data_IF_678717124208
#
_entry.id   IF_678717124208
#
_cell.length_a   1.000
_cell.length_b   1.000
_cell.length_c   1.000
_cell.angle_alpha   90.00
_cell.angle_beta   90.00
_cell.angle_gamma   90.00
#
_symmetry.space_group_name_H-M   'P 1'
#
loop_
_entity.id
_entity.type
_entity.pdbx_description
1 polymer ?
#
# COMPACT_ATOMS: atom_id res chain seq x y z
N UNK A 1 -18.58 -20.47 -34.57
CA UNK A 1 -17.44 -19.78 -35.15
C UNK A 1 -17.74 -18.15 -35.06
N UNK A 2 -16.98 -17.46 -34.28
CA UNK A 2 -15.76 -17.68 -33.77
C UNK A 2 -15.39 -16.95 -32.56
N UNK A 3 -15.25 -18.24 -31.40
CA UNK A 3 -15.80 -17.38 -29.53
C UNK A 3 -14.15 -17.11 -29.60
N UNK A 4 -13.95 -16.02 -30.13
CA UNK A 4 -12.35 -15.43 -29.29
C UNK A 4 -11.99 -15.55 -27.92
N UNK A 5 -11.46 -16.82 -27.09
CA UNK A 5 -10.90 -16.74 -26.22
C UNK A 5 -9.70 -15.76 -25.56
N UNK A 6 -10.47 -14.84 -25.08
CA UNK A 6 -8.64 -13.53 -24.77
C UNK A 6 -8.21 -14.46 -23.14
N UNK A 7 -7.22 -15.11 -23.96
CA UNK A 7 -5.87 -15.47 -22.97
C UNK A 7 -5.60 -14.58 -22.21
N UNK A 8 -5.50 -14.50 -20.88
CA UNK A 8 -4.82 -13.70 -20.42
C UNK A 8 -3.44 -13.99 -20.47
N UNK A 9 -2.54 -14.06 -20.98
CA UNK A 9 -0.95 -14.45 -20.69
C UNK A 9 -0.56 -13.90 -19.64
N UNK A 10 0.25 -14.03 -18.52
CA UNK A 10 1.15 -14.29 -17.54
C UNK A 10 2.14 -13.13 -18.14
N UNK A 11 2.24 -11.72 -17.72
CA UNK A 11 3.07 -11.10 -17.51
C UNK A 11 4.44 -11.38 -17.07
N UNK A 12 5.64 -11.85 -18.47
CA UNK A 12 6.70 -12.40 -18.32
C UNK A 12 7.58 -11.82 -17.58
N UNK A 13 8.39 -11.88 -16.95
CA UNK A 13 9.06 -11.12 -16.40
C UNK A 13 10.55 -10.64 -17.58
N UNK A 14 9.55 -9.07 -17.77
CA UNK A 14 10.93 -8.61 -18.76
C UNK A 14 12.03 -8.79 -18.68
N UNK A 15 12.53 -9.57 -19.71
CA UNK A 15 13.89 -9.84 -20.14
C UNK A 15 14.64 -8.56 -19.76
N UNK A 16 15.10 -8.63 -18.84
CA UNK A 16 16.56 -7.51 -18.72
C UNK A 16 17.58 -7.24 -19.80
N UNK A 17 17.12 -6.83 -20.56
CA UNK A 17 17.74 -6.19 -22.14
C UNK A 17 18.83 -5.76 -21.39
N UNK A 18 20.39 -6.33 -21.51
CA UNK A 18 21.54 -6.23 -21.10
C UNK A 18 22.06 -4.73 -21.89
N UNK A 19 21.52 -3.82 -22.13
CA UNK A 19 21.57 -2.23 -21.81
C UNK A 19 22.60 -2.08 -21.17
N UNK A 20 23.80 -2.19 -20.91
CA UNK A 20 24.84 -1.74 -19.63
C UNK A 20 24.53 0.07 -19.25
N UNK A 21 23.41 -0.25 -18.10
CA UNK A 21 23.01 1.04 -17.85
C UNK A 21 24.45 1.55 -16.95
N UNK A 22 24.89 2.89 -17.89
CA UNK A 22 26.34 3.26 -17.04
C UNK A 22 25.58 4.09 -16.05
N UNK A 23 25.70 3.97 -14.99
CA UNK A 23 25.39 4.34 -13.69
C UNK A 23 25.93 5.78 -13.79
N UNK A 24 25.19 6.85 -14.31
CA UNK A 24 25.54 8.11 -13.63
C UNK A 24 25.94 8.37 -12.32
N UNK A 25 27.51 9.22 -12.79
CA UNK A 25 28.07 9.30 -11.13
C UNK A 25 26.85 10.87 -10.54
N UNK A 26 27.39 11.26 -9.32
CA UNK A 26 26.52 12.18 -8.49
C UNK A 26 26.68 13.61 -9.31
N UNK A 27 27.65 13.72 -10.08
CA UNK A 27 28.02 14.89 -10.70
C UNK A 27 27.09 14.79 -12.02
N UNK A 28 26.36 13.92 -12.70
CA UNK A 28 26.17 13.63 -13.95
C UNK A 28 24.33 13.56 -13.37
N UNK A 29 23.75 13.28 -12.64
CA UNK A 29 22.82 12.66 -11.74
C UNK A 29 22.30 14.06 -10.97
N UNK A 30 23.20 15.09 -10.37
CA UNK A 30 23.25 16.13 -10.25
C UNK A 30 22.61 17.49 -11.53
N UNK A 31 23.18 17.21 -12.49
CA UNK A 31 23.25 17.93 -13.82
C UNK A 31 22.02 17.46 -14.71
N UNK A 32 21.79 16.13 -14.35
CA UNK A 32 20.07 15.70 -14.99
C UNK A 32 19.12 16.52 -14.50
N UNK A 33 19.12 16.48 -13.18
CA UNK A 33 18.28 17.14 -12.21
C UNK A 33 17.83 18.60 -12.59
N UNK A 34 18.58 19.30 -12.56
CA UNK A 34 19.20 20.25 -13.06
C UNK A 34 18.80 20.87 -14.67
N UNK A 35 18.67 19.83 -15.45
CA UNK A 35 18.44 20.08 -16.77
C UNK A 35 17.10 19.82 -17.01
N UNK A 36 16.25 19.07 -15.79
CA UNK A 36 14.98 18.57 -15.79
C UNK A 36 14.20 19.94 -15.34
N UNK A 37 14.44 20.55 -13.94
CA UNK A 37 14.41 21.96 -13.83
C UNK A 37 14.31 22.70 -15.19
N UNK A 38 15.08 23.00 -16.40
CA UNK A 38 15.38 23.74 -16.86
C UNK A 38 14.24 23.57 -17.83
N UNK A 39 13.85 22.28 -18.45
CA UNK A 39 12.59 22.04 -19.18
C UNK A 39 11.31 22.41 -19.00
N UNK A 40 11.01 21.94 -17.46
CA UNK A 40 9.80 22.16 -16.61
C UNK A 40 10.00 22.94 -15.48
N UNK A 41 10.13 24.03 -15.54
CA UNK A 41 10.38 24.96 -14.27
C UNK A 41 9.22 24.71 -13.08
N UNK A 42 9.36 24.43 -12.02
CA UNK A 42 9.07 24.21 -10.74
C UNK A 42 7.63 24.87 -10.80
N UNK A 43 7.06 25.85 -10.91
CA UNK A 43 6.36 26.60 -10.76
C UNK A 43 4.78 25.90 -12.06
N UNK A 44 5.24 25.52 -13.36
CA UNK A 44 4.54 24.81 -14.06
C UNK A 44 4.08 23.53 -13.42
N UNK A 45 5.11 23.25 -12.36
CA UNK A 45 4.14 21.78 -11.66
C UNK A 45 3.06 21.87 -10.54
N UNK A 46 3.01 23.07 -10.39
CA UNK A 46 2.05 24.00 -9.33
C UNK A 46 0.62 24.19 -9.83
N UNK A 47 0.40 24.67 -11.70
CA UNK A 47 -0.56 24.48 -12.37
C UNK A 47 -1.61 23.02 -12.36
N UNK A 48 -2.38 22.99 -12.22
CA UNK A 48 -3.44 22.16 -12.71
C UNK A 48 -4.69 22.37 -13.68
N UNK A 49 -5.11 22.13 -14.66
CA UNK A 49 -5.75 22.18 -15.40
C UNK A 49 -6.29 21.05 -16.16
N UNK A 50 -7.33 20.43 -15.30
CA UNK A 50 -7.94 18.76 -16.40
C UNK A 50 -7.71 19.06 -18.08
N UNK A 51 -8.15 20.27 -18.51
CA UNK A 51 -9.16 20.61 -19.55
C UNK A 51 -10.88 20.05 -19.56
N UNK A 52 -11.14 20.42 -20.81
CA UNK A 52 -12.88 20.24 -21.22
C UNK A 52 -13.10 18.55 -20.77
N UNK A 53 -11.96 17.72 -21.37
CA UNK A 53 -12.18 16.51 -21.46
C UNK A 53 -11.64 15.01 -20.40
N UNK A 54 -11.64 15.66 -19.20
CA UNK A 54 -11.66 15.18 -17.60
C UNK A 54 -12.93 14.27 -17.48
N UNK A 55 -12.52 13.17 -17.16
CA UNK A 55 -13.78 12.46 -17.34
C UNK A 55 -14.24 12.91 -15.72
N UNK A 56 -15.61 12.33 -15.91
CA UNK A 56 -16.19 12.22 -14.79
C UNK A 56 -15.87 11.37 -13.73
N UNK A 57 -15.28 11.64 -12.58
CA UNK A 57 -14.84 10.93 -11.17
C UNK A 57 -15.84 9.74 -10.95
N UNK A 58 -16.84 9.86 -11.01
CA UNK A 58 -17.79 9.21 -10.55
C UNK A 58 -17.74 7.96 -11.69
N UNK A 59 -18.07 8.33 -13.07
CA UNK A 59 -17.85 7.43 -14.22
C UNK A 59 -16.36 6.14 -13.97
N UNK A 60 -15.36 6.97 -13.41
CA UNK A 60 -14.11 6.36 -13.18
C UNK A 60 -14.56 5.35 -12.34
N UNK A 61 -14.95 5.70 -11.42
CA UNK A 61 -15.37 4.61 -10.26
C UNK A 61 -16.23 3.79 -10.69
N UNK A 62 -17.36 3.74 -11.44
CA UNK A 62 -18.11 2.85 -11.78
C UNK A 62 -17.19 1.82 -12.57
N UNK A 63 -16.34 2.60 -13.65
CA UNK A 63 -15.88 1.85 -14.59
C UNK A 63 -14.72 0.74 -13.67
N UNK A 64 -14.15 1.31 -12.90
CA UNK A 64 -13.27 0.24 -11.80
C UNK A 64 -14.31 -1.12 -11.61
N UNK A 65 -15.74 -0.40 -10.82
CA UNK A 65 -16.69 -1.48 -10.31
C UNK A 65 -17.05 -2.80 -11.21
N UNK A 66 -16.65 -2.49 -12.21
CA UNK A 66 -17.12 -3.77 -13.51
C UNK A 66 -16.26 -4.60 -13.58
N UNK A 67 -15.08 -4.74 -12.34
CA UNK A 67 -13.94 -6.02 -12.08
C UNK A 67 -14.07 -6.44 -10.75
N UNK A 68 -14.95 -5.67 -9.64
CA UNK A 68 -15.03 -5.44 -8.09
C UNK A 68 -16.44 -6.94 -8.43
N UNK A 69 -15.74 -7.40 -6.79
CA UNK A 69 -17.36 -8.80 -5.99
C UNK A 69 -18.54 -7.66 -6.32
N UNK A 70 -19.26 -7.80 -6.71
CA UNK A 70 -20.63 -6.97 -7.26
C UNK A 70 -21.31 -6.30 -5.75
N UNK A 71 -21.68 -7.73 -4.54
CA UNK A 71 -22.30 -7.09 -3.51
C UNK A 71 -21.48 -6.27 -2.70
N UNK A 72 -20.13 -6.32 -2.80
CA UNK A 72 -19.11 -5.16 -2.24
C UNK A 72 -19.09 -3.57 -2.60
N UNK A 73 -19.53 -4.03 -4.23
CA UNK A 73 -19.70 -2.52 -4.79
C UNK A 73 -20.05 -1.32 -3.91
N UNK A 74 -21.46 -1.48 -3.45
CA UNK A 74 -22.25 -0.99 -2.42
C UNK A 74 -21.56 -0.54 -1.34
N UNK A 75 -20.88 -1.36 -0.31
CA UNK A 75 -20.12 -0.90 0.54
C UNK A 75 -18.65 -0.22 0.49
N UNK A 76 -18.31 -0.56 -1.19
CA UNK A 76 -17.27 0.22 -1.38
C UNK A 76 -17.60 2.03 -1.54
N UNK A 77 -18.46 2.47 -2.02
CA UNK A 77 -19.13 3.60 -1.91
C UNK A 77 -19.81 3.92 -0.84
N UNK A 78 -20.52 3.46 0.19
CA UNK A 78 -20.96 4.19 1.76
C UNK A 78 -19.44 4.08 2.15
N UNK A 79 -18.25 3.34 2.33
CA UNK A 79 -17.05 4.06 3.11
C UNK A 79 -16.59 5.07 2.01
N UNK A 80 -16.27 5.43 1.08
CA UNK A 80 -15.80 6.67 0.10
C UNK A 80 -16.98 7.67 0.58
N UNK A 81 -18.34 7.71 0.66
CA UNK A 81 -19.02 8.51 1.15
C UNK A 81 -19.05 8.94 2.64
N UNK A 82 -18.47 8.39 3.70
CA UNK A 82 -18.10 8.64 5.00
C UNK A 82 -17.25 10.43 4.91
N UNK A 83 -16.55 10.48 4.09
CA UNK A 83 -15.72 11.68 3.89
C UNK A 83 -15.24 12.24 2.80
N UNK A 84 -14.60 13.52 2.55
CA UNK A 84 -13.89 13.89 1.61
C UNK A 84 -12.41 12.80 1.60
N UNK A 85 -11.85 13.30 2.57
CA UNK A 85 -10.77 11.97 2.96
C UNK A 85 -11.21 10.80 2.53
N UNK A 86 -12.01 10.07 3.01
CA UNK A 86 -12.63 8.56 2.73
C UNK A 86 -12.46 8.28 0.54
N UNK A 87 -13.20 9.27 0.26
CA UNK A 87 -13.29 9.23 -1.01
C UNK A 87 -11.78 9.92 -1.86
N UNK A 88 -11.04 10.79 -0.99
CA UNK A 88 -9.91 10.12 -2.07
C UNK A 88 -8.76 9.40 -2.01
N UNK A 89 -8.84 8.75 -0.88
CA UNK A 89 -8.24 7.39 -0.66
C UNK A 89 -8.47 5.96 -1.28
N UNK A 90 -9.78 6.53 -1.56
CA UNK A 90 -10.73 5.44 -2.06
C UNK A 90 -10.67 5.34 -3.79
N UNK A 91 -9.97 6.86 -4.38
CA UNK A 91 -10.29 6.80 -5.65
C UNK A 91 -8.93 7.53 -6.19
N UNK A 92 -8.00 6.41 -6.38
CA UNK A 92 -6.48 6.69 -6.51
C UNK A 92 -6.46 7.19 -8.41
N UNK A 93 -7.38 6.46 -8.54
CA UNK A 93 -7.55 6.63 -10.93
C UNK A 93 -8.04 7.77 -10.71
N UNK A 94 -8.81 8.88 -9.99
CA UNK A 94 -8.97 10.13 -10.63
C UNK A 94 -8.10 11.08 -10.77
N UNK A 95 -7.28 10.98 -9.61
CA UNK A 95 -6.14 12.09 -9.42
C UNK A 95 -4.65 11.20 -10.22
N UNK A 96 -4.58 9.73 -10.39
CA UNK A 96 -3.50 9.59 -11.59
C UNK A 96 -4.21 10.25 -13.33
N UNK A 97 -5.31 10.09 -12.98
CA UNK A 97 -5.86 11.02 -14.66
C UNK A 97 -5.87 12.20 -14.53
N UNK A 98 -5.35 12.87 -13.79
CA UNK A 98 -5.75 14.38 -13.70
C UNK A 98 -3.60 14.31 -13.97
N UNK A 99 -3.28 14.16 -13.11
CA UNK A 99 -1.71 14.04 -13.65
C UNK A 99 -1.08 13.73 -14.64
N UNK A 100 -1.91 12.54 -15.17
CA UNK A 100 -0.96 12.19 -16.51
C UNK A 100 -1.56 12.84 -17.64
N UNK A 101 -2.30 13.42 -17.65
CA UNK A 101 -2.80 14.82 -19.01
C UNK A 101 -1.20 16.15 -18.56
N UNK A 102 -0.84 16.45 -17.62
CA UNK A 102 -0.32 17.23 -16.85
C UNK A 102 1.08 16.80 -17.29
N UNK A 103 1.76 18.62 -16.85
CA UNK A 103 4.03 18.60 -17.23
C UNK A 103 3.78 17.58 -16.20
N UNK A 104 5.12 16.98 -16.81
CA UNK A 104 5.92 16.01 -15.92
C UNK A 104 7.39 16.53 -15.63
N UNK A 105 8.21 16.51 -15.06
CA UNK A 105 9.65 16.18 -14.81
C UNK A 105 10.48 15.39 -15.81
N UNK A 106 10.04 14.38 -15.87
CA UNK A 106 10.61 13.20 -16.73
C UNK A 106 11.88 12.29 -15.83
N UNK A 107 11.18 12.83 -14.37
CA UNK A 107 12.34 12.15 -13.72
C UNK A 107 11.34 10.71 -12.73
N UNK A 108 11.66 9.45 -13.38
CA UNK A 108 10.79 8.60 -13.26
C UNK A 108 11.89 7.66 -11.92
N UNK A 109 10.59 6.98 -10.86
CA UNK A 109 10.95 6.36 -10.13
C UNK A 109 9.98 4.79 -10.19
N UNK A 110 10.08 4.10 -9.65
CA UNK A 110 9.22 3.05 -9.02
C UNK A 110 8.15 3.86 -7.98
N UNK A 111 6.78 3.94 -8.40
CA UNK A 111 5.94 4.84 -7.41
C UNK A 111 5.14 3.95 -6.11
N UNK A 112 4.57 4.27 -5.16
CA UNK A 112 3.63 3.85 -4.38
C UNK A 112 2.25 3.73 -5.17
N UNK A 113 2.13 4.84 -5.80
CA UNK A 113 1.01 4.71 -7.06
C UNK A 113 -0.27 5.39 -5.72
N UNK A 114 -0.08 4.98 -4.92
CA UNK A 114 -1.72 5.51 -4.03
C UNK A 114 -0.53 6.09 -2.77
N UNK A 115 0.12 6.90 -2.81
CA UNK A 115 0.90 7.85 -1.40
C UNK A 115 -0.20 8.54 -1.10
N UNK A 116 -0.75 8.08 0.54
CA UNK A 116 -1.46 9.00 1.10
C UNK A 116 -1.08 9.32 2.37
N UNK A 117 -1.94 9.83 3.42
CA UNK A 117 -1.49 10.14 5.15
C UNK A 117 -1.82 8.47 5.37
N UNK A 118 -3.12 8.06 5.44
CA UNK A 118 -3.35 6.99 5.83
C UNK A 118 -2.95 5.31 5.06
N UNK A 119 -1.70 5.80 4.23
CA UNK A 119 -1.26 4.52 3.82
C UNK A 119 0.52 4.57 4.51
N UNK A 120 0.78 5.16 5.17
CA UNK A 120 1.76 5.27 5.94
C UNK A 120 1.19 4.54 7.74
N UNK A 121 2.15 3.66 7.79
CA UNK A 121 1.73 3.21 9.51
C UNK A 121 2.72 2.84 10.09
N UNK A 122 2.68 1.83 11.17
CA UNK A 122 3.73 1.55 11.88
C UNK A 122 3.83 -0.32 11.70
N UNK A 123 5.06 -0.83 11.10
CA UNK A 123 4.92 -2.20 11.37
C UNK A 123 6.13 -2.96 11.86
N UNK A 124 6.05 -4.02 12.17
CA UNK A 124 7.31 -4.98 12.90
C UNK A 124 7.99 -5.12 11.50
N UNK A 125 9.23 -5.06 11.38
CA UNK A 125 10.48 -5.63 10.74
C UNK A 125 11.09 -6.79 10.99
N UNK A 126 11.50 -7.54 10.38
CA UNK A 126 12.16 -9.26 10.71
C UNK A 126 12.99 -9.05 12.15
N UNK A 127 13.39 -8.43 12.42
CA UNK A 127 14.14 -8.00 13.75
C UNK A 127 13.40 -7.07 14.90
N UNK A 128 12.12 -7.26 14.74
CA UNK A 128 11.70 -6.92 15.86
C UNK A 128 11.16 -5.62 16.34
N UNK A 129 11.87 -4.70 14.94
CA UNK A 129 12.49 -3.23 15.67
C UNK A 129 10.63 -2.74 14.79
N UNK A 130 10.24 -1.59 15.50
CA UNK A 130 8.92 -1.16 14.54
C UNK A 130 9.31 0.09 14.09
N UNK A 131 8.68 -0.05 12.55
CA UNK A 131 9.40 0.68 11.40
C UNK A 131 8.19 1.83 10.97
N UNK A 132 8.59 2.95 10.34
CA UNK A 132 7.33 3.60 10.15
C UNK A 132 7.64 3.42 8.55
N UNK A 133 6.35 3.18 7.32
CA UNK A 133 6.11 2.92 6.33
C UNK A 133 5.01 2.55 5.57
N UNK A 134 4.98 2.77 4.21
CA UNK A 134 4.11 2.58 3.14
C UNK A 134 3.57 0.83 3.33
N UNK A 135 2.18 0.38 3.17
CA UNK A 135 1.50 -0.84 3.37
C UNK A 135 1.16 -1.41 2.54
N UNK A 136 0.82 -0.50 1.20
CA UNK A 136 -0.28 -0.70 -0.13
C UNK A 136 0.29 -0.38 -1.29
N UNK A 137 1.23 -1.49 -1.93
CA UNK A 137 1.71 -0.89 -3.44
C UNK A 137 1.04 -2.05 -4.72
N UNK A 138 -0.57 -1.97 -4.12
CA UNK A 138 -1.78 -2.56 -5.65
C UNK A 138 -1.34 -1.69 -6.53
N UNK A 139 -1.20 -0.37 -6.30
CA UNK A 139 -1.04 0.36 -7.46
C UNK A 139 -0.01 0.78 -7.54
N UNK A 140 1.61 0.11 -7.44
CA UNK A 140 2.92 -0.08 -7.82
C UNK A 140 3.24 0.54 -9.71
N UNK A 141 3.54 1.64 -10.00
CA UNK A 141 3.76 1.67 -11.21
C UNK A 141 5.58 2.60 -11.30
N UNK A 142 5.71 2.04 -12.62
CA UNK A 142 7.18 3.25 -13.18
C UNK A 142 6.84 4.75 -13.19
N UNK A 143 6.68 5.89 -12.92
CA UNK A 143 6.36 7.07 -12.67
C UNK A 143 6.73 8.18 -12.24
N UNK A 144 6.26 9.61 -12.83
CA UNK A 144 7.20 10.80 -12.19
C UNK A 144 6.73 11.16 -10.63
N UNK A 145 8.03 10.51 -10.19
CA UNK A 145 8.29 11.10 -8.25
C UNK A 145 7.46 12.13 -8.20
N UNK A 146 6.98 12.85 -8.81
CA UNK A 146 6.15 14.15 -8.28
C UNK A 146 4.70 13.45 -8.36
N UNK A 147 4.63 12.41 -8.53
CA UNK A 147 2.85 12.56 -8.73
C UNK A 147 2.71 11.43 -7.03
N UNK A 148 3.45 10.56 -6.57
CA UNK A 148 3.15 10.36 -5.29
C UNK A 148 3.19 11.67 -4.13
N UNK A 149 4.45 12.43 -4.20
CA UNK A 149 4.58 13.77 -3.24
C UNK A 149 3.12 14.54 -3.32
N UNK A 150 2.62 14.68 -4.43
CA UNK A 150 1.76 15.53 -5.03
C UNK A 150 0.15 15.24 -4.07
N UNK A 151 0.31 13.53 -4.30
CA UNK A 151 -0.72 12.55 -3.88
C UNK A 151 -0.56 12.92 -2.50
N UNK A 152 0.61 12.51 -1.71
CA UNK A 152 0.88 12.80 -0.17
C UNK A 152 0.05 13.90 0.54
N UNK A 153 0.66 14.73 -0.40
CA UNK A 153 0.35 16.90 0.17
C UNK A 153 -1.19 16.71 -0.22
N UNK A 154 -1.44 16.74 -1.02
CA UNK A 154 -3.40 16.88 -1.32
C UNK A 154 -4.06 16.11 -0.06
N UNK A 155 -3.87 14.62 0.51
CA UNK A 155 -4.47 14.21 1.19
C UNK A 155 -4.05 14.70 2.19
N UNK A 156 -3.07 15.35 3.06
CA UNK A 156 -2.98 16.16 4.41
C UNK A 156 -4.19 17.20 4.13
N UNK A 157 -3.78 18.06 3.12
CA UNK A 157 -4.92 19.14 3.09
C UNK A 157 -6.30 18.94 3.22
N UNK A 158 -6.82 17.95 2.48
CA UNK A 158 -8.02 17.21 2.50
C UNK A 158 -8.36 16.66 4.22
N UNK A 159 -7.66 16.38 4.32
CA UNK A 159 -7.79 15.28 5.88
C UNK A 159 -8.13 16.42 6.83
N UNK A 160 -6.67 17.22 6.67
CA UNK A 160 -7.09 18.81 7.59
C UNK A 160 -7.97 19.98 7.32
N UNK A 161 -8.74 19.59 6.37
CA UNK A 161 -10.29 20.33 5.77
C UNK A 161 -11.15 19.13 6.50
N UNK A 162 -11.07 18.82 6.59
CA UNK A 162 -12.38 16.86 7.09
C UNK A 162 -12.05 17.28 8.46
N UNK A 163 -10.86 17.70 9.16
CA UNK A 163 -10.98 17.79 10.35
C UNK A 163 -11.15 19.02 11.20
N UNK A 164 -11.53 20.40 9.93
CA UNK A 164 -12.15 21.40 10.50
C UNK A 164 -10.65 22.40 10.83
N UNK A 165 -9.52 22.27 10.58
CA UNK A 165 -8.23 22.82 10.71
C UNK A 165 -8.46 24.11 9.21
N UNK A 166 -7.66 25.37 10.11
CA UNK A 166 -8.10 26.62 9.55
C UNK A 166 -7.63 26.48 7.90
N UNK A 167 -7.70 27.50 7.33
CA UNK A 167 -6.54 27.30 5.78
C UNK A 167 -5.29 27.91 5.52
N UNK A 168 -5.06 28.93 7.30
CA UNK A 168 -3.64 28.83 7.53
C UNK A 168 -2.85 27.25 8.14
N UNK A 169 -3.23 26.58 8.72
CA UNK A 169 -2.51 25.65 9.11
C UNK A 169 -2.80 24.85 8.47
N UNK A 170 -3.48 24.14 7.37
CA UNK A 170 -3.51 23.96 6.24
C UNK A 170 -2.62 23.93 5.66
N UNK A 171 -1.99 24.93 4.89
CA UNK A 171 -1.10 25.59 3.93
C UNK A 171 0.41 25.42 4.51
N UNK A 172 0.57 25.50 6.35
CA UNK A 172 1.89 25.42 7.04
C UNK A 172 1.95 23.39 6.77
N UNK A 173 1.03 22.43 6.84
CA UNK A 173 0.96 21.14 6.76
C UNK A 173 1.03 20.78 5.52
N UNK A 174 0.66 20.90 4.50
CA UNK A 174 1.11 21.43 3.14
C UNK A 174 2.72 20.98 2.90
N UNK A 175 2.88 22.32 3.25
CA UNK A 175 4.18 22.85 3.16
C UNK A 175 5.50 21.97 3.92
N UNK A 176 5.44 21.73 5.37
CA UNK A 176 5.69 20.83 5.87
C UNK A 176 6.07 19.47 5.64
N UNK A 177 4.86 18.86 4.87
CA UNK A 177 4.88 17.55 4.11
C UNK A 177 5.57 17.77 3.01
N UNK A 178 5.73 18.53 1.99
CA UNK A 178 6.71 18.64 1.05
C UNK A 178 8.14 19.10 1.42
N UNK A 179 7.99 19.65 2.00
CA UNK A 179 9.09 20.12 2.65
C UNK A 179 10.21 18.80 3.32
N UNK A 180 9.81 18.58 3.99
CA UNK A 180 10.24 16.98 4.40
C UNK A 180 10.59 15.90 3.84
N UNK A 181 9.62 15.77 3.01
CA UNK A 181 10.04 15.10 1.08
C UNK A 181 11.20 15.27 0.76
N UNK A 182 11.51 16.90 0.34
CA UNK A 182 12.64 17.46 -0.39
C UNK A 182 13.81 17.54 0.46
N UNK A 183 13.97 17.50 2.11
CA UNK A 183 15.21 17.58 2.76
C UNK A 183 15.78 15.85 2.78
N UNK A 184 14.66 15.27 3.12
CA UNK A 184 15.10 13.97 3.14
C UNK A 184 15.54 13.36 1.24
N UNK A 185 15.10 13.71 0.69
CA UNK A 185 15.69 13.43 -0.38
C UNK A 185 17.54 14.44 -0.71
N UNK A 186 17.45 15.36 -0.32
CA UNK A 186 18.62 15.69 -0.44
C UNK A 186 19.58 15.52 0.67
N UNK A 187 19.38 14.88 1.40
CA UNK A 187 20.25 14.34 2.71
C UNK A 187 20.73 13.13 2.05
N UNK A 188 19.74 12.03 1.47
CA UNK A 188 19.86 11.00 0.95
C UNK A 188 20.59 10.89 -0.61
N UNK A 189 20.31 11.87 -1.44
CA UNK A 189 21.49 12.57 -2.34
C UNK A 189 22.87 12.42 -2.26
N UNK A 190 23.42 12.90 -1.22
CA UNK A 190 24.63 12.86 -0.87
C UNK A 190 25.56 11.61 0.27
N UNK A 191 24.69 10.50 0.71
CA UNK A 191 25.05 9.29 1.12
C UNK A 191 25.59 8.52 0.12
N UNK A 192 26.18 7.49 0.52
CA UNK A 192 26.71 5.98 0.08
C UNK A 192 25.09 5.16 -0.29
N UNK A 193 25.39 4.73 -1.27
CA UNK A 193 23.98 3.74 -2.09
C UNK A 193 24.12 2.82 -0.22
N UNK A 194 24.28 2.38 0.36
CA UNK A 194 24.76 1.64 1.58
C UNK A 194 24.04 1.72 2.14
N UNK A 195 24.10 3.29 2.69
CA UNK A 195 23.71 3.98 3.68
C UNK A 195 21.84 4.52 3.67
N UNK A 196 21.76 4.77 2.11
CA UNK A 196 19.88 5.02 2.03
C UNK A 196 19.35 3.44 2.03
N UNK A 197 20.15 2.18 1.49
CA UNK A 197 19.81 1.50 1.76
C UNK A 197 19.84 0.71 2.81
N UNK A 198 19.86 1.21 3.67
CA UNK A 198 20.04 0.28 5.29
C UNK A 198 19.26 1.91 5.89
N UNK A 199 18.66 2.88 5.33
CA UNK A 199 18.02 3.87 5.92
C UNK A 199 16.60 3.36 6.32
N UNK A 200 16.11 3.58 7.61
CA UNK A 200 14.98 3.08 8.19
C UNK A 200 14.32 4.46 8.51
N UNK A 201 12.85 4.86 8.78
CA UNK A 201 12.24 5.43 9.85
C UNK A 201 11.83 4.86 11.28
N UNK A 202 12.75 4.34 12.04
CA UNK A 202 12.96 3.66 13.13
C UNK A 202 12.24 4.27 14.02
N UNK A 203 11.22 3.74 14.59
CA UNK A 203 9.70 4.18 15.35
C UNK A 203 10.01 5.36 16.71
N UNK A 204 11.14 4.49 17.40
CA UNK A 204 12.14 4.77 18.78
C UNK A 204 13.08 6.07 18.63
N UNK A 205 13.40 6.19 17.28
CA UNK A 205 14.28 7.10 17.13
C UNK A 205 13.28 8.77 16.72
N UNK A 206 12.11 8.77 15.80
CA UNK A 206 11.51 9.39 15.56
C UNK A 206 10.83 9.53 17.24
N UNK A 207 9.98 8.68 17.81
CA UNK A 207 9.59 9.29 19.05
C UNK A 207 10.43 9.90 20.00
N UNK A 208 11.78 9.91 20.29
CA UNK A 208 12.73 10.23 21.00
C UNK A 208 12.47 12.20 20.37
N UNK A 209 12.50 12.30 18.94
CA UNK A 209 12.58 13.52 18.47
C UNK A 209 11.29 14.16 18.67
N UNK A 210 10.39 13.12 18.13
CA UNK A 210 8.77 13.96 18.81
C UNK A 210 8.76 14.89 20.03
N UNK A 211 8.95 14.45 20.85
CA UNK A 211 9.29 14.93 22.39
C UNK A 211 9.11 16.45 21.60
N UNK A 212 9.92 17.41 21.17
CA UNK A 212 10.30 18.38 21.08
C UNK A 212 9.10 19.08 20.03
N UNK A 213 7.82 18.12 19.29
CA UNK A 213 7.15 18.95 18.30
C UNK A 213 6.00 18.36 18.97
N UNK A 214 5.46 17.48 19.96
CA UNK A 214 4.43 16.96 20.13
C UNK A 214 4.15 17.57 21.85
N UNK A 215 2.77 18.07 22.24
CA UNK A 215 2.57 18.19 23.44
C UNK A 215 2.70 16.80 24.27
N UNK A 216 2.58 16.71 25.94
CA UNK A 216 2.82 16.19 26.33
C UNK A 216 1.38 15.05 26.49
N UNK A 217 -0.10 15.22 25.77
CA UNK A 217 -1.04 14.51 25.59
C UNK A 217 -0.86 14.27 24.33
N UNK A 218 -0.04 14.37 23.26
CA UNK A 218 0.15 13.78 22.41
C UNK A 218 1.45 12.58 22.56
N UNK A 219 2.63 12.84 22.99
CA UNK A 219 3.23 11.95 23.79
C UNK A 219 2.90 10.67 24.07
N UNK A 220 1.77 10.80 24.55
CA UNK A 220 1.37 9.70 25.53
C UNK A 220 0.24 8.66 24.79
N UNK A 221 -0.33 9.59 23.98
CA UNK A 221 -1.21 8.67 23.39
C UNK A 221 -0.57 7.99 21.89
N UNK A 222 0.75 9.10 21.72
CA UNK A 222 1.53 7.88 20.55
C UNK A 222 2.27 6.75 21.13
N UNK A 223 2.69 7.05 22.32
CA UNK A 223 3.49 6.17 23.67
C UNK A 223 2.40 4.72 23.24
N UNK A 224 1.43 5.02 23.62
CA UNK A 224 0.03 3.94 23.85
C UNK A 224 -0.43 3.35 22.36
N UNK A 225 0.14 4.00 21.44
CA UNK A 225 -0.47 3.93 19.89
C UNK A 225 0.62 2.14 19.64
N UNK A 226 1.77 2.67 20.07
CA UNK A 226 2.90 2.42 19.50
C UNK A 226 3.14 0.93 20.74
N UNK A 227 3.18 0.60 21.92
CA UNK A 227 2.79 -0.05 22.38
C UNK A 227 1.68 -1.65 22.29
N UNK A 228 0.83 -0.64 21.60
CA UNK A 228 -0.29 -1.17 21.06
C UNK A 228 -0.13 -2.18 19.80
N UNK A 229 1.32 -1.31 18.95
CA UNK A 229 1.58 -1.85 17.49
C UNK A 229 2.65 -2.93 18.17
N UNK A 230 3.39 -3.04 18.97
CA UNK A 230 4.62 -3.67 19.49
C UNK A 230 4.03 -5.79 19.52
N UNK A 231 2.68 -5.42 20.23
CA UNK A 231 1.68 -6.42 20.28
C UNK A 231 1.09 -6.89 19.65
N UNK A 232 1.01 -6.15 17.99
CA UNK A 232 0.41 -6.63 16.94
C UNK A 232 1.00 -7.80 16.43
N UNK A 233 1.44 -9.66 16.54
CA UNK A 233 2.12 -10.21 16.04
C UNK A 233 1.13 -11.13 15.40
N UNK A 234 1.60 -12.41 14.32
CA UNK A 234 0.28 -13.42 14.11
C UNK A 234 -0.15 -14.32 15.09
N UNK A 235 0.65 -14.70 16.36
CA UNK A 235 -0.25 -14.75 17.47
C UNK A 235 -1.76 -14.24 18.03
N UNK A 236 -1.56 -13.35 18.05
CA UNK A 236 -2.08 -11.75 18.63
C UNK A 236 -3.62 -12.16 17.23
N UNK A 237 -2.92 -12.24 16.08
CA UNK A 237 -4.14 -12.25 15.33
C UNK A 237 -5.21 -13.56 15.61
N UNK A 238 -3.98 -14.81 15.54
CA UNK A 238 -4.61 -15.89 15.60
C UNK A 238 -5.59 -16.24 16.63
N UNK A 239 -5.38 -15.44 18.22
CA UNK A 239 -6.08 -16.13 19.45
C UNK A 239 -7.58 -14.87 19.33
N UNK A 240 -7.17 -14.11 18.31
CA UNK A 240 -8.87 -13.07 17.59
C UNK A 240 -9.35 -13.66 16.57
N UNK A 241 -9.07 -14.12 15.73
CA UNK A 241 -9.47 -14.61 14.08
C UNK A 241 -9.54 -15.79 14.22
N UNK A 242 -9.08 -16.92 14.94
CA UNK A 242 -9.35 -18.45 14.97
C UNK A 242 -10.01 -18.77 16.12
N UNK A 243 -10.93 -19.50 15.73
CA UNK A 243 -11.39 -20.43 16.53
C UNK A 243 -11.22 -22.42 16.44
N UNK A 244 -11.48 -22.89 17.12
CA UNK A 244 -11.57 -24.45 17.15
C UNK A 244 -12.58 -25.21 16.88
N UNK A 245 -13.06 -26.44 15.52
CA UNK A 245 -14.18 -26.45 15.57
C UNK A 245 -13.93 -28.04 15.32
N UNK A 246 -14.13 -28.79 15.63
CA UNK A 246 -14.35 -30.23 15.74
C UNK A 246 -12.49 -30.73 16.14
N UNK A 247 -11.69 -30.00 16.47
CA UNK A 247 -9.98 -29.99 16.58
C UNK A 247 -9.86 -29.16 15.13
N UNK A 248 -9.94 -28.81 14.52
CA UNK A 248 -9.60 -28.11 13.16
C UNK A 248 -9.57 -27.12 13.42
N UNK A 249 -8.19 -25.86 13.55
CA UNK A 249 -8.19 -24.36 13.47
C UNK A 249 -9.42 -23.88 12.31
N UNK A 250 -9.90 -23.02 12.62
CA UNK A 250 -10.95 -22.09 11.35
C UNK A 250 -10.76 -20.59 12.01
N UNK A 251 -10.99 -20.05 10.72
CA UNK A 251 -10.86 -18.31 10.90
C UNK A 251 -12.51 -18.26 11.23
N UNK A 252 -13.02 -17.32 12.02
CA UNK A 252 -14.12 -16.46 12.27
C UNK A 252 -14.37 -16.02 11.77
N UNK A 253 -16.36 -16.54 11.41
CA UNK A 253 -16.89 -15.67 10.67
C UNK A 253 -17.40 -14.30 11.18
N UNK A 254 -16.86 -13.45 10.11
CA UNK A 254 -17.62 -11.88 10.40
C UNK A 254 -17.93 -11.11 9.35
N UNK A 255 -19.27 -12.07 8.57
CA UNK A 255 -19.72 -11.17 7.34
C UNK A 255 -20.07 -9.63 7.41
N UNK A 256 -20.09 -8.87 6.76
CA UNK A 256 -19.17 -9.35 4.98
C UNK A 256 -17.96 -9.20 4.99
N UNK A 257 -17.22 -9.00 6.68
CA UNK A 257 -15.95 -8.46 6.88
C UNK A 257 -15.12 -9.26 6.67
N UNK A 258 -14.71 -10.70 7.16
CA UNK A 258 -14.29 -11.92 6.97
C UNK A 258 -14.84 -13.32 7.29
N UNK A 259 -14.93 -13.56 6.10
CA UNK A 259 -15.70 -15.08 5.07
C UNK A 259 -15.13 -16.15 5.13
N UNK A 260 -14.80 -17.02 5.87
CA UNK A 260 -14.39 -18.56 5.38
C UNK A 260 -14.92 -18.84 4.43
N UNK A 261 -14.32 -20.04 3.90
CA UNK A 261 -14.20 -19.91 2.28
C UNK A 261 -15.56 -21.23 2.61
N UNK A 262 -15.68 -21.79 3.36
CA UNK A 262 -16.74 -23.07 4.26
C UNK A 262 -18.34 -22.25 4.22
N UNK A 263 -18.19 -20.99 4.74
CA UNK A 263 -19.41 -20.30 4.61
C UNK A 263 -19.60 -20.00 3.23
N UNK A 264 -19.06 -19.57 1.99
CA UNK A 264 -19.03 -19.31 0.68
C UNK A 264 -19.33 -20.21 -0.01
N UNK A 265 -19.25 -21.59 0.22
CA UNK A 265 -18.97 -22.38 -1.05
C UNK A 265 -19.41 -23.38 -0.27
N UNK A 266 -20.09 -24.74 -0.94
CA UNK A 266 -20.03 -26.03 -0.90
C UNK A 266 -19.15 -26.73 -1.07
N UNK A 267 -18.92 -28.02 0.37
CA UNK A 267 -17.54 -28.92 1.08
C UNK A 267 -16.80 -28.79 -0.60
N UNK A 268 -16.98 -29.44 -1.76
CA UNK A 268 -16.81 -29.75 -2.79
C UNK A 268 -15.72 -28.23 -3.35
N UNK A 269 -16.43 -27.28 -3.76
CA UNK A 269 -16.01 -25.89 -4.43
C UNK A 269 -15.38 -25.22 -3.24
N UNK A 270 -15.15 -25.58 -1.99
CA UNK A 270 -14.22 -24.73 -0.62
C UNK A 270 -13.27 -26.09 -1.32
N UNK A 271 -13.05 -27.51 -1.29
CA UNK A 271 -11.93 -27.70 -1.39
C UNK A 271 -11.35 -27.52 -2.47
N UNK A 272 -11.95 -27.15 -3.80
CA UNK A 272 -11.30 -26.82 -5.03
C UNK A 272 -10.63 -24.99 -5.09
N UNK A 273 -11.26 -24.58 -4.14
CA UNK A 273 -10.87 -23.67 -3.49
C UNK A 273 -9.20 -23.55 -2.80
N UNK A 274 -9.28 -24.19 -2.05
CA UNK A 274 -7.86 -24.78 -1.80
C UNK A 274 -6.45 -25.17 -2.44
N UNK A 275 -7.11 -26.00 -3.20
CA UNK A 275 -6.42 -25.96 -4.26
C UNK A 275 -5.74 -25.28 -5.25
N UNK A 276 -6.65 -24.17 -5.49
CA UNK A 276 -6.16 -22.93 -6.20
C UNK A 276 -5.47 -22.07 -5.51
N UNK A 277 -5.55 -22.01 -4.30
CA UNK A 277 -4.81 -21.26 -3.57
C UNK A 277 -3.75 -21.83 -3.11
N UNK A 278 -3.41 -23.52 -2.79
CA UNK A 278 -1.97 -23.77 -2.52
C UNK A 278 -1.52 -23.82 -3.98
N UNK A 279 -1.68 -24.14 -5.05
CA UNK A 279 -1.19 -23.73 -6.11
C UNK A 279 -0.59 -22.02 -6.56
N UNK A 280 -1.29 -21.05 -6.03
CA UNK A 280 -0.73 -19.45 -5.36
C UNK A 280 0.13 -19.60 -4.77
N UNK A 281 0.19 -20.04 -3.62
CA UNK A 281 1.15 -20.18 -2.92
C UNK A 281 2.62 -20.94 -2.73
N UNK A 282 2.20 -22.11 -3.98
CA UNK A 282 3.81 -23.12 -4.50
C UNK A 282 4.15 -21.73 -5.45
N UNK A 283 3.77 -21.38 -5.77
CA UNK A 283 3.96 -20.11 -7.05
C UNK A 283 5.17 -18.95 -6.48
N UNK A 284 4.16 -18.39 -5.30
CA UNK A 284 4.47 -17.46 -4.53
C UNK A 284 5.96 -18.37 -3.91
N UNK A 285 6.23 -18.79 -3.05
CA UNK A 285 7.42 -19.77 -2.35
C UNK A 285 8.55 -19.70 -3.51
N UNK A 286 8.40 -19.84 -5.01
CA UNK A 286 9.34 -19.92 -5.59
C UNK A 286 9.68 -18.51 -6.39
N UNK A 287 9.29 -17.41 -6.22
CA UNK A 287 9.49 -16.45 -5.99
C UNK A 287 10.38 -15.37 -4.71
N UNK A 288 10.79 -16.29 -3.59
CA UNK A 288 11.11 -15.60 -2.11
C UNK A 288 12.79 -16.71 -2.56
N UNK A 289 13.44 -15.68 -1.79
CA UNK A 289 14.70 -16.26 -1.78
C UNK A 289 15.01 -17.45 -1.26
N UNK A 290 16.08 -18.40 -1.54
CA UNK A 290 15.54 -19.76 -0.77
C UNK A 290 15.84 -19.53 0.79
N UNK A 291 16.39 -19.15 1.75
CA UNK A 291 16.57 -19.07 2.96
C UNK A 291 14.77 -18.59 3.48
N UNK A 292 14.14 -17.68 2.64
CA UNK A 292 12.95 -17.61 3.18
C UNK A 292 12.06 -18.45 2.88
N UNK A 293 12.18 -19.09 1.49
CA UNK A 293 11.53 -20.19 0.97
C UNK A 293 11.58 -21.73 1.72
N UNK A 294 12.85 -21.82 2.46
CA UNK A 294 12.77 -23.24 3.44
C UNK A 294 12.27 -22.64 4.23
N UNK A 295 11.89 -21.79 5.55
CA UNK A 295 11.30 -21.64 6.41
C UNK A 295 9.96 -21.50 5.89
N UNK A 296 9.05 -20.94 4.97
CA UNK A 296 7.48 -20.42 4.60
C UNK A 296 7.15 -22.33 4.39
N UNK A 297 8.19 -23.31 3.61
CA UNK A 297 7.78 -24.77 3.38
C UNK A 297 7.72 -25.40 4.79
N UNK A 298 7.69 -24.67 6.19
CA UNK A 298 7.47 -25.65 6.87
C UNK A 298 5.92 -25.66 7.96
N UNK A 299 5.40 -24.34 6.86
CA UNK A 299 4.11 -24.05 7.21
C UNK A 299 2.98 -24.65 6.25
N UNK A 300 1.96 -25.11 6.75
CA UNK A 300 0.66 -25.32 6.31
C UNK A 300 -0.40 -24.83 5.96
N UNK A 301 -0.84 -24.73 4.83
CA UNK A 301 -2.32 -24.14 4.71
C UNK A 301 -3.46 -25.03 5.47
N UNK A 302 -3.80 -24.10 6.42
CA UNK A 302 -5.22 -25.17 7.04
C UNK A 302 -6.58 -24.18 7.38
N UNK A 303 -6.39 -22.75 6.56
CA UNK A 303 -7.52 -21.99 6.77
C UNK A 303 -7.88 -20.88 5.87
N UNK A 304 -8.76 -20.57 5.32
CA UNK A 304 -8.94 -19.58 3.84
C UNK A 304 -10.51 -18.63 4.34
N UNK A 305 -9.89 -17.39 3.85
CA UNK A 305 -11.33 -16.32 3.94
C UNK A 305 -11.12 -15.41 3.23
N UNK A 306 -11.88 -15.52 2.72
CA UNK A 306 -12.47 -13.34 1.95
C UNK A 306 -12.23 -12.59 3.32
N UNK A 307 -11.82 -11.47 3.09
CA UNK A 307 -11.55 -10.02 3.52
C UNK A 307 -11.94 -9.05 2.79
N UNK A 308 -12.78 -7.93 3.40
CA UNK A 308 -12.96 -6.77 2.85
C UNK A 308 -12.13 -5.88 3.53
N UNK A 309 -11.36 -5.30 2.50
CA UNK A 309 -9.71 -4.56 2.88
C UNK A 309 -9.93 -3.13 2.81
N UNK A 310 -8.95 -2.32 2.88
CA UNK A 310 -9.10 -0.83 2.67
C UNK A 310 -10.25 -0.54 2.16
N UNK A 311 -10.31 0.75 1.85
CA UNK A 311 -11.61 1.33 1.03
C UNK A 311 -11.38 1.77 -0.66
N UNK A 312 -9.80 1.75 -0.45
CA UNK A 312 -9.60 1.72 -2.16
C UNK A 312 -9.48 0.31 -2.75
N UNK A 313 -9.76 -0.96 -2.14
CA UNK A 313 -9.30 -2.23 -2.36
C UNK A 313 -10.75 -2.91 -2.03
N UNK A 314 -11.70 -1.92 -1.93
CA UNK A 314 -12.99 -3.00 -1.39
C UNK A 314 -13.71 -3.38 -2.72
N UNK A 315 -14.08 -4.60 -2.95
CA UNK A 315 -14.91 -5.61 -3.95
C UNK A 315 -13.08 -5.93 -4.71
N UNK A 316 -12.12 -6.05 -4.08
CA UNK A 316 -11.27 -6.84 -4.82
C UNK A 316 -11.00 -8.49 -3.98
N UNK A 317 -10.73 -9.78 -4.82
CA UNK A 317 -10.70 -10.72 -4.49
C UNK A 317 -9.63 -10.80 -3.66
N UNK A 318 -9.89 -10.00 -2.09
CA UNK A 318 -8.48 -10.70 -1.10
C UNK A 318 -8.52 -11.56 -0.30
N UNK A 319 -7.77 -12.26 0.22
CA UNK A 319 -7.77 -13.79 0.63
C UNK A 319 -7.20 -13.82 1.81
N UNK A 320 -7.51 -14.11 3.31
CA UNK A 320 -6.27 -14.35 4.47
C UNK A 320 -5.88 -15.64 4.05
N UNK A 321 -4.89 -16.20 4.46
CA UNK A 321 -4.28 -17.57 4.77
C UNK A 321 -3.95 -17.35 6.06
N UNK A 322 -4.97 -18.75 6.51
CA UNK A 322 -3.90 -19.23 7.98
C UNK A 322 -3.02 -20.45 7.93
N UNK A 323 -1.83 -20.45 7.75
CA UNK A 323 -0.74 -21.11 7.72
C UNK A 323 -0.20 -21.68 9.29
N UNK A 324 0.02 -23.11 9.78
CA UNK A 324 0.71 -23.48 10.50
C UNK A 324 1.77 -23.79 10.58
N UNK A 325 2.77 -24.04 11.54
CA UNK A 325 4.03 -24.58 11.56
C UNK A 325 3.50 -26.60 12.29
N UNK A 326 4.86 -27.16 12.18
CA UNK A 326 5.05 -28.42 13.38
C UNK A 326 4.56 -28.50 13.95
N UNK A 327 4.47 -27.23 15.20
CA UNK A 327 3.73 -27.61 16.85
C UNK A 327 2.38 -26.71 16.73
N UNK A 328 1.96 -26.85 17.22
CA UNK A 328 0.31 -26.10 17.46
C UNK A 328 0.56 -24.74 18.49
N UNK A 329 0.71 -23.68 17.99
CA UNK A 329 1.58 -22.74 18.47
C UNK A 329 2.29 -21.74 17.10
N UNK A 330 2.23 -22.01 16.59
CA UNK A 330 3.53 -21.27 15.24
C UNK A 330 2.09 -21.04 14.13
N UNK A 331 1.41 -20.28 14.42
CA UNK A 331 0.74 -19.37 13.27
C UNK A 331 1.02 -18.68 12.18
N UNK A 332 0.68 -18.24 11.06
CA UNK A 332 1.41 -17.65 10.06
C UNK A 332 0.17 -17.08 9.38
N UNK A 333 -0.08 -15.92 8.91
CA UNK A 333 -1.28 -15.64 8.32
C UNK A 333 -0.57 -14.63 7.08
N UNK A 334 -0.95 -14.84 6.09
CA UNK A 334 -0.79 -14.17 4.48
C UNK A 334 -2.29 -13.60 4.42
N UNK A 335 -1.87 -12.44 3.58
CA UNK A 335 -3.12 -12.04 2.91
C UNK A 335 -2.47 -11.58 1.36
#
# INVERSE_FOLDING_TARGET
MDTGTTTLHPIAPGEATGAGTTELDAGQRAAAGKAARRRLPLAALADHDPGPDRPDPVALLEQQAATRVPELVPLRYRRMLASPFAFYRGAALGMAHDLAAGPSSGLRVQLCGDAHLSNFGVFGSAERRLVFDLNDFDETLPGPFEWDVKRMVASFEIAGRDRGFSAAERSEIALLAASSYRLAIRDFAGRPALDVWYARADMDELMSEAGRWLAPRGQRRTATALAKARRRDSLHAFDRLVTTVGGTPRIVSDPPWVVPIEDMYSDHDASAGYDRLRAVLRSYRRSLEPDRRHLAEHYTLVGVAHKVVGVGSVGTRAWILLLLGKDAGEPLFLQ
#
